data_IF_538478020694
#
_entry.id   IF_538478020694
#
_cell.length_a   1.000
_cell.length_b   1.000
_cell.length_c   1.000
_cell.angle_alpha   90.00
_cell.angle_beta   90.00
_cell.angle_gamma   90.00
#
_symmetry.space_group_name_H-M   'P 1'
#
loop_
_entity.id
_entity.type
_entity.pdbx_description
1 polymer ?
#
# COMPACT_ATOMS: atom_id res chain seq x y z
N UNK A 1 22.75 6.58 32.63
CA UNK A 1 22.32 5.95 31.04
C UNK A 1 22.29 4.99 31.33
N UNK A 2 20.74 3.69 31.49
CA UNK A 2 20.28 2.81 31.56
C UNK A 2 20.21 2.14 29.73
N UNK A 3 21.09 1.78 28.97
CA UNK A 3 20.50 0.97 28.13
C UNK A 3 19.46 0.48 27.86
N UNK A 4 18.88 0.26 26.43
CA UNK A 4 17.73 -0.29 25.91
C UNK A 4 17.53 -1.22 26.79
N UNK A 5 15.87 -1.69 27.36
CA UNK A 5 15.68 -2.79 28.05
C UNK A 5 15.91 -4.08 27.33
N UNK A 6 16.03 -4.99 27.17
CA UNK A 6 15.85 -6.52 26.26
C UNK A 6 14.74 -6.95 26.02
N UNK A 7 14.25 -7.20 24.73
CA UNK A 7 12.84 -7.21 24.53
C UNK A 7 13.06 -8.53 25.09
N UNK A 8 11.67 -9.16 25.92
CA UNK A 8 11.31 -9.52 26.47
C UNK A 8 10.58 -10.73 25.38
N UNK A 9 11.72 -12.20 25.05
CA UNK A 9 10.84 -12.85 23.98
C UNK A 9 9.50 -13.21 24.81
N UNK A 10 8.53 -13.40 24.80
CA UNK A 10 7.22 -13.87 24.56
C UNK A 10 7.39 -14.95 23.58
N UNK A 11 6.96 -16.36 24.04
CA UNK A 11 6.94 -17.56 22.69
C UNK A 11 5.83 -17.20 22.57
N UNK A 12 5.67 -17.06 21.09
CA UNK A 12 4.88 -16.83 20.18
C UNK A 12 4.15 -18.39 19.45
N UNK A 13 2.97 -18.52 19.40
CA UNK A 13 1.76 -19.78 18.88
C UNK A 13 2.19 -20.14 17.71
N UNK A 14 2.79 -20.75 17.04
CA UNK A 14 2.45 -21.23 15.70
C UNK A 14 1.07 -22.03 14.80
N UNK A 15 0.44 -21.47 14.32
CA UNK A 15 -0.90 -21.60 13.79
C UNK A 15 -0.72 -22.37 12.30
N UNK A 16 -1.01 -23.61 12.08
CA UNK A 16 -1.10 -24.46 10.79
C UNK A 16 -2.40 -25.22 11.19
N UNK A 17 -3.21 -25.57 11.88
CA UNK A 17 -4.30 -26.44 11.48
C UNK A 17 -5.51 -25.46 12.14
N UNK A 18 -6.42 -26.14 10.97
CA UNK A 18 -7.94 -25.24 11.26
C UNK A 18 -8.33 -25.15 12.83
N UNK A 19 -7.99 -26.67 13.58
CA UNK A 19 -8.33 -26.20 14.78
C UNK A 19 -7.87 -25.14 15.75
N UNK A 20 -6.88 -25.27 15.90
CA UNK A 20 -5.72 -24.53 16.08
C UNK A 20 -6.28 -22.66 16.46
N UNK A 21 -6.97 -22.41 14.82
CA UNK A 21 -7.00 -21.45 14.48
C UNK A 21 -8.42 -21.20 14.97
N UNK A 22 -9.29 -21.91 14.96
CA UNK A 22 -10.40 -21.90 15.39
C UNK A 22 -10.58 -21.91 16.93
N UNK A 23 -9.52 -21.94 17.66
CA UNK A 23 -9.26 -21.96 19.38
C UNK A 23 -9.15 -20.46 19.69
N UNK A 24 -8.18 -19.91 18.92
CA UNK A 24 -7.15 -18.69 18.81
C UNK A 24 -8.18 -17.58 18.16
N UNK A 25 -9.44 -18.11 17.49
CA UNK A 25 -10.37 -16.71 17.15
C UNK A 25 -11.37 -16.52 18.10
N UNK A 26 -11.23 -17.40 18.63
CA UNK A 26 -12.05 -17.14 19.98
C UNK A 26 -11.44 -16.62 21.20
N UNK A 27 -10.14 -17.00 21.24
CA UNK A 27 -9.43 -16.36 22.16
C UNK A 27 -9.23 -14.51 21.60
N UNK A 28 -8.97 -14.16 20.64
CA UNK A 28 -8.99 -12.74 20.43
C UNK A 28 -10.32 -12.03 20.48
N UNK A 29 -11.28 -12.22 20.65
CA UNK A 29 -12.65 -11.76 20.72
C UNK A 29 -12.34 -10.66 22.07
N UNK A 30 -12.25 -11.80 23.00
CA UNK A 30 -12.61 -11.23 24.25
C UNK A 30 -11.65 -9.87 24.98
N UNK A 31 -10.44 -9.55 24.47
CA UNK A 31 -9.33 -8.23 24.88
C UNK A 31 -10.33 -7.03 24.44
N UNK A 32 -10.83 -7.23 23.24
CA UNK A 32 -11.80 -6.31 22.40
C UNK A 32 -10.19 -5.61 21.23
N UNK A 33 -9.42 -5.78 21.67
CA UNK A 33 -8.15 -5.06 20.71
C UNK A 33 -7.29 -5.99 20.34
N UNK A 34 -7.12 -6.83 19.25
CA UNK A 34 -6.15 -7.53 18.44
C UNK A 34 -5.54 -6.56 17.51
N UNK A 35 -4.05 -6.81 17.29
CA UNK A 35 -3.04 -6.19 16.91
C UNK A 35 -2.42 -7.24 15.58
N UNK A 36 -2.15 -6.97 14.35
CA UNK A 36 -1.83 -7.18 13.11
C UNK A 36 -0.91 -6.89 12.61
N UNK A 37 -0.47 -7.63 12.09
CA UNK A 37 0.52 -7.68 10.31
C UNK A 37 0.58 -8.66 9.57
N UNK A 38 0.92 -8.65 8.32
CA UNK A 38 1.03 -9.26 7.42
C UNK A 38 2.54 -9.17 6.68
N UNK A 39 3.00 -10.88 6.13
CA UNK A 39 3.75 -10.76 5.11
C UNK A 39 3.14 -12.03 3.86
N UNK A 40 4.34 -10.89 2.86
CA UNK A 40 3.64 -11.91 1.44
C UNK A 40 5.07 -12.14 0.84
N UNK A 41 5.15 -12.55 0.20
CA UNK A 41 6.11 -13.73 -0.88
C UNK A 41 6.48 -12.37 -2.19
N UNK A 42 5.79 -11.28 -2.45
CA UNK A 42 5.83 -10.31 -3.81
C UNK A 42 7.11 -10.38 -4.48
N UNK A 43 8.14 -10.44 -3.71
CA UNK A 43 9.77 -10.63 -4.16
C UNK A 43 10.28 -11.31 -4.77
N UNK A 44 9.90 -12.86 -4.38
CA UNK A 44 10.17 -14.13 -5.10
C UNK A 44 9.42 -15.43 -5.58
N UNK A 45 7.71 -15.08 -5.64
CA UNK A 45 7.16 -15.89 -6.20
C UNK A 45 5.64 -14.80 -6.83
N UNK A 46 5.64 -15.49 -7.65
CA UNK A 46 4.00 -14.90 -8.98
C UNK A 46 3.24 -15.47 -8.88
N UNK A 47 1.76 -15.35 -8.77
CA UNK A 47 1.02 -14.35 -8.26
C UNK A 47 1.62 -14.86 -6.66
N UNK A 48 1.73 -13.15 -6.11
CA UNK A 48 1.93 -13.23 -4.66
C UNK A 48 1.13 -13.69 -3.63
N UNK A 49 1.54 -14.36 -2.43
CA UNK A 49 0.65 -14.87 -2.16
C UNK A 49 0.92 -14.12 0.00
N UNK A 50 -0.55 -14.69 0.31
CA UNK A 50 0.17 -14.02 1.88
C UNK A 50 0.90 -15.24 2.48
N UNK A 51 1.96 -14.64 3.38
CA UNK A 51 2.46 -16.37 3.75
C UNK A 51 2.78 -15.98 5.29
N UNK A 52 2.41 -15.26 5.66
CA UNK A 52 1.72 -14.88 7.47
C UNK A 52 1.05 -13.98 7.80
N UNK A 53 0.12 -14.36 8.71
CA UNK A 53 -0.32 -13.56 9.54
C UNK A 53 0.14 -13.33 11.32
N UNK A 54 0.59 -11.67 11.61
CA UNK A 54 0.82 -12.17 12.97
C UNK A 54 -0.15 -11.64 13.07
N UNK A 55 -0.34 -11.83 14.97
CA UNK A 55 -1.50 -11.61 15.82
C UNK A 55 -1.15 -11.39 17.29
N UNK A 56 -1.56 -10.39 18.05
CA UNK A 56 -1.54 -10.16 19.57
C UNK A 56 -2.39 -9.92 20.14
N UNK A 57 -2.73 -9.94 21.20
CA UNK A 57 -3.72 -9.40 22.44
C UNK A 57 -3.01 -8.55 23.48
N UNK A 58 -3.34 -7.25 24.23
CA UNK A 58 -2.70 -6.80 25.61
C UNK A 58 -2.01 -7.52 26.64
N UNK A 59 -2.40 -9.15 26.64
CA UNK A 59 -2.10 -9.56 27.52
C UNK A 59 -0.62 -10.30 27.24
N UNK A 60 0.33 -9.77 25.97
CA UNK A 60 1.36 -9.68 25.17
C UNK A 60 1.47 -11.60 24.84
N UNK A 61 0.41 -12.10 24.54
CA UNK A 61 0.10 -13.24 23.78
C UNK A 61 0.65 -12.91 22.38
N UNK A 62 1.05 -13.99 21.29
CA UNK A 62 1.20 -13.16 19.97
C UNK A 62 0.80 -15.42 19.47
N UNK A 63 0.52 -14.67 18.06
CA UNK A 63 -0.26 -15.93 16.93
C UNK A 63 0.50 -15.54 15.82
N UNK A 64 1.10 -16.65 15.29
CA UNK A 64 1.97 -16.62 14.00
C UNK A 64 1.07 -17.83 13.08
N UNK A 65 0.23 -17.09 12.56
CA UNK A 65 -1.10 -17.84 11.53
C UNK A 65 -0.18 -18.43 10.04
N UNK A 66 -0.10 -19.69 9.83
CA UNK A 66 0.34 -20.08 8.35
C UNK A 66 -0.70 -20.15 7.23
N UNK A 67 -1.16 -19.21 6.81
CA UNK A 67 -2.12 -19.04 5.66
C UNK A 67 -2.11 -20.25 4.69
N UNK A 68 -0.72 -20.36 3.91
CA UNK A 68 -0.12 -21.08 3.32
C UNK A 68 -0.40 -22.89 3.64
N UNK A 69 -0.90 -22.90 5.05
CA UNK A 69 -1.17 -24.40 5.65
C UNK A 69 -2.99 -24.29 5.89
N UNK A 70 -2.94 -23.55 6.26
CA UNK A 70 -4.57 -23.07 6.66
C UNK A 70 -5.05 -22.37 5.84
N UNK A 71 -5.73 -22.78 4.43
CA UNK A 71 -6.23 -21.43 3.81
C UNK A 71 -7.68 -21.38 3.43
N UNK A 72 -8.70 -21.51 4.93
CA UNK A 72 -9.97 -21.05 4.91
C UNK A 72 -9.62 -20.13 6.74
N UNK A 73 -9.52 -19.02 6.42
CA UNK A 73 -9.75 -18.01 7.49
C UNK A 73 -10.69 -17.70 7.72
N UNK A 74 -11.72 -18.06 7.78
CA UNK A 74 -13.58 -17.62 7.57
C UNK A 74 -13.47 -17.35 9.28
N UNK A 75 -13.20 -18.00 10.41
CA UNK A 75 -13.48 -17.89 11.47
C UNK A 75 -12.06 -16.71 12.20
N UNK A 76 -11.55 -16.35 11.72
CA UNK A 76 -10.31 -15.52 11.83
C UNK A 76 -11.01 -14.28 11.42
N UNK A 77 -11.46 -14.01 10.28
CA UNK A 77 -12.21 -12.64 9.69
C UNK A 77 -13.27 -12.68 9.86
N UNK A 78 -13.75 -13.74 11.23
CA UNK A 78 -15.27 -12.80 11.40
C UNK A 78 -14.23 -12.42 13.21
N UNK A 79 -13.48 -11.80 13.46
CA UNK A 79 -13.27 -11.26 14.76
C UNK A 79 -12.84 -9.97 14.02
N UNK A 80 -12.04 -9.82 12.96
CA UNK A 80 -12.17 -8.27 12.46
C UNK A 80 -13.12 -7.96 12.24
N UNK A 81 -14.38 -8.83 12.28
CA UNK A 81 -15.38 -7.88 11.35
C UNK A 81 -16.63 -7.68 12.79
N UNK A 82 -16.02 -8.23 14.15
CA UNK A 82 -16.71 -7.88 15.33
C UNK A 82 -16.88 -6.19 15.46
N UNK A 83 -17.92 -5.50 16.00
CA UNK A 83 -17.63 -4.25 16.22
C UNK A 83 -17.05 -3.76 17.24
N UNK A 84 -16.88 -4.91 18.50
CA UNK A 84 -16.19 -4.42 19.74
C UNK A 84 -14.54 -5.07 19.68
N UNK A 85 -14.46 -5.13 18.60
CA UNK A 85 -13.15 -5.50 18.25
C UNK A 85 -12.19 -4.49 17.64
N UNK A 86 -10.94 -3.55 18.07
CA UNK A 86 -10.42 -2.76 17.63
C UNK A 86 -8.92 -3.34 17.01
N UNK A 87 -9.00 -3.21 15.43
CA UNK A 87 -7.78 -3.91 14.93
C UNK A 87 -6.46 -2.57 15.28
N UNK A 88 -5.30 -3.52 15.47
CA UNK A 88 -4.45 -1.84 15.84
C UNK A 88 -3.17 -2.52 15.25
N UNK A 89 -2.99 -1.95 14.23
CA UNK A 89 -1.98 -2.01 12.70
C UNK A 89 -0.90 -1.09 12.41
N UNK A 90 -0.03 -0.94 12.25
CA UNK A 90 1.02 0.02 11.72
C UNK A 90 1.11 -0.16 10.23
N UNK A 91 0.68 1.32 9.67
CA UNK A 91 0.55 1.47 7.63
C UNK A 91 0.39 0.01 7.07
N UNK A 92 -1.42 -0.08 7.71
CA UNK A 92 -1.59 -1.30 7.80
C UNK A 92 -3.07 -1.29 6.12
N UNK A 93 -2.43 -0.28 5.49
CA UNK A 93 -2.93 0.21 3.90
C UNK A 93 -3.19 -1.41 3.11
N UNK A 94 -1.33 -2.13 2.97
CA UNK A 94 -1.93 -3.39 2.22
C UNK A 94 -2.21 -4.64 2.97
N UNK A 95 -1.37 -4.76 4.17
CA UNK A 95 -2.02 -5.93 4.96
C UNK A 95 -3.54 -5.68 5.06
N UNK A 96 -4.73 -4.60 5.06
CA UNK A 96 -5.65 -4.90 5.06
C UNK A 96 -6.59 -4.76 3.29
N UNK A 97 -6.14 -4.33 2.57
CA UNK A 97 -6.51 -4.45 1.00
C UNK A 97 -5.90 -6.26 0.90
N UNK A 98 -4.62 -6.56 1.24
CA UNK A 98 -4.97 -8.58 0.82
C UNK A 98 -5.79 -8.86 1.75
N UNK A 99 -5.87 -8.59 3.08
CA UNK A 99 -6.61 -9.62 3.78
C UNK A 99 -8.41 -9.26 3.51
N UNK A 100 -8.89 -8.32 3.00
CA UNK A 100 -9.95 -7.69 2.43
C UNK A 100 -10.16 -8.83 1.24
N UNK A 101 -9.57 -8.81 0.40
CA UNK A 101 -9.18 -9.52 -1.36
C UNK A 101 -9.73 -11.40 -0.54
N UNK A 102 -9.67 -11.44 0.66
CA UNK A 102 -9.42 -12.81 1.40
C UNK A 102 -10.95 -13.05 2.43
N UNK A 103 -12.10 -11.99 1.67
CA UNK A 103 -13.36 -12.22 3.07
C UNK A 103 -13.35 -11.52 4.18
N UNK A 104 -12.09 -10.44 4.27
CA UNK A 104 -11.99 -10.15 6.15
C UNK A 104 -12.84 -8.57 5.61
N UNK A 105 -13.55 -8.41 6.63
CA UNK A 105 -13.72 -7.26 6.92
C UNK A 105 -13.26 -6.46 8.22
N UNK A 106 -13.45 -4.99 8.57
CA UNK A 106 -12.51 -4.44 9.30
C UNK A 106 -13.72 -3.24 10.07
N UNK A 107 -14.13 -3.66 10.70
CA UNK A 107 -15.37 -2.62 11.77
C UNK A 107 -14.23 -1.30 12.62
N UNK A 108 -13.40 -1.85 13.08
CA UNK A 108 -12.90 -0.24 13.65
C UNK A 108 -11.13 -1.16 13.80
N UNK A 109 -9.97 0.13 12.99
CA UNK A 109 -8.84 -0.05 12.73
C UNK A 109 -8.47 1.49 13.76
N UNK A 110 -7.25 1.34 14.63
CA UNK A 110 -6.28 2.18 14.56
C UNK A 110 -4.69 1.81 14.45
N UNK A 111 -4.78 2.66 13.01
CA UNK A 111 -3.16 2.58 12.31
C UNK A 111 -2.32 3.51 13.47
N UNK A 112 -1.08 2.95 13.66
CA UNK A 112 -0.36 3.90 14.78
C UNK A 112 0.95 5.05 13.73
N UNK A 113 0.74 4.26 12.66
CA UNK A 113 1.31 5.15 11.27
C UNK A 113 0.48 6.62 10.72
N UNK A 114 -0.62 6.52 11.07
CA UNK A 114 -1.63 7.83 10.86
C UNK A 114 -1.56 8.26 12.06
N UNK A 115 -1.52 7.65 13.17
CA UNK A 115 -1.68 8.55 14.76
C UNK A 115 -0.18 9.32 14.68
N UNK A 116 1.08 8.71 14.60
CA UNK A 116 2.03 9.97 14.82
C UNK A 116 2.11 10.91 13.66
N UNK A 117 1.72 10.24 12.20
CA UNK A 117 1.41 11.60 11.11
C UNK A 117 0.98 12.79 11.81
N UNK A 118 -0.38 12.39 12.46
CA UNK A 118 -0.79 13.67 13.04
C UNK A 118 -0.51 14.29 14.27
N UNK A 119 0.57 13.61 14.85
CA UNK A 119 1.52 14.41 15.85
C UNK A 119 2.67 15.38 15.11
N UNK A 120 2.74 15.10 13.83
CA UNK A 120 3.64 15.54 13.29
C UNK A 120 4.90 14.84 12.61
N UNK A 121 5.42 13.53 13.60
CA UNK A 121 6.18 12.62 12.83
C UNK A 121 6.47 12.33 11.63
N UNK A 122 7.38 12.13 10.98
CA UNK A 122 7.74 12.48 9.35
C UNK A 122 8.54 11.24 9.32
N UNK A 123 9.77 10.25 10.37
CA UNK A 123 9.90 9.10 10.37
C UNK A 123 8.68 8.09 10.71
N UNK A 124 7.99 7.47 9.91
CA UNK A 124 7.24 5.83 10.38
C UNK A 124 7.45 5.17 10.38
N UNK A 125 8.71 4.70 9.85
CA UNK A 125 9.02 3.50 10.50
C UNK A 125 8.65 2.99 12.03
N UNK A 126 8.21 1.38 11.91
CA UNK A 126 7.89 1.28 13.09
C UNK A 126 9.23 0.93 14.22
N UNK A 127 10.08 0.49 13.81
CA UNK A 127 11.56 1.13 14.32
C UNK A 127 11.62 2.34 14.99
N UNK A 128 11.22 3.37 14.39
CA UNK A 128 11.79 4.55 15.09
C UNK A 128 10.69 5.13 15.74
N UNK A 129 9.61 4.64 15.62
CA UNK A 129 8.64 4.62 16.85
C UNK A 129 8.57 4.52 18.27
N UNK A 130 8.90 3.12 17.95
CA UNK A 130 8.83 2.00 19.04
C UNK A 130 10.38 3.01 19.82
N UNK A 131 11.64 2.95 19.29
CA UNK A 131 12.27 3.98 19.90
C UNK A 131 11.74 5.45 20.74
N UNK A 132 11.53 5.79 20.11
CA UNK A 132 10.71 7.54 20.11
C UNK A 132 9.97 7.09 21.27
N UNK A 133 8.71 6.59 21.29
CA UNK A 133 7.80 6.33 22.20
C UNK A 133 7.76 5.49 23.56
N UNK A 134 8.55 4.73 23.36
CA UNK A 134 8.81 3.12 24.36
C UNK A 134 10.26 3.13 24.87
N UNK A 135 11.36 3.59 23.81
CA UNK A 135 12.64 3.40 23.99
C UNK A 135 12.96 2.01 23.85
N UNK A 136 12.32 1.33 22.93
CA UNK A 136 12.87 -0.34 22.62
C UNK A 136 13.51 -0.21 21.27
N UNK A 137 14.27 -0.92 21.04
CA UNK A 137 15.33 -1.23 19.89
C UNK A 137 14.35 -2.77 18.93
N UNK A 138 13.88 -2.32 17.78
CA UNK A 138 13.28 -3.84 17.31
C UNK A 138 14.26 -4.72 16.85
N UNK A 139 14.41 -5.86 16.49
CA UNK A 139 15.44 -6.89 15.56
C UNK A 139 15.44 -6.23 14.15
N UNK A 140 16.40 -6.61 13.27
CA UNK A 140 16.56 -6.34 11.99
C UNK A 140 15.82 -6.68 10.91
N UNK A 141 15.38 -5.86 10.26
CA UNK A 141 14.02 -5.96 9.17
C UNK A 141 14.61 -7.09 8.42
N UNK A 142 13.39 -7.91 8.07
CA UNK A 142 13.45 -9.53 7.60
C UNK A 142 12.54 -8.91 6.31
N UNK A 143 11.91 -7.43 6.01
CA UNK A 143 10.60 -7.72 5.04
C UNK A 143 11.22 -7.85 3.58
N UNK A 144 11.46 -7.87 3.24
CA UNK A 144 12.55 -8.53 1.61
C UNK A 144 13.16 -9.99 1.50
N UNK A 145 12.87 -11.00 3.07
CA UNK A 145 12.86 -12.33 2.95
C UNK A 145 12.14 -13.18 2.44
N UNK A 146 12.22 -14.59 2.05
CA UNK A 146 11.07 -15.03 1.62
C UNK A 146 10.24 -15.67 2.34
N UNK A 147 9.04 -15.30 2.85
CA UNK A 147 7.97 -15.18 3.34
C UNK A 147 7.44 -16.67 3.07
N UNK A 148 7.54 -17.31 2.52
CA UNK A 148 6.72 -18.52 1.79
C UNK A 148 7.87 -19.96 1.95
N UNK A 149 8.70 -19.80 2.33
CA UNK A 149 9.25 -21.04 3.10
C UNK A 149 9.01 -21.47 4.49
N UNK A 150 9.49 -22.63 4.56
CA UNK A 150 9.11 -23.16 5.95
C UNK A 150 10.20 -24.37 6.22
N UNK A 151 10.86 -24.66 7.35
CA UNK A 151 10.64 -23.84 8.80
C UNK A 151 10.65 -22.33 8.59
N UNK A 152 10.42 -20.89 9.12
CA UNK A 152 10.68 -19.89 9.30
C UNK A 152 11.84 -20.30 10.55
N UNK A 153 13.16 -19.23 9.73
CA UNK A 153 13.85 -18.95 10.77
C UNK A 153 13.58 -18.10 11.74
N UNK A 154 14.64 -18.51 13.07
CA UNK A 154 14.56 -17.52 14.69
C UNK A 154 13.98 -16.21 14.32
N UNK A 155 15.35 -15.66 13.64
CA UNK A 155 15.21 -14.36 12.83
C UNK A 155 14.11 -13.93 12.54
N UNK A 156 13.50 -14.40 11.56
CA UNK A 156 12.20 -14.06 10.48
C UNK A 156 10.53 -14.40 11.99
N UNK A 157 11.27 -15.63 13.03
CA UNK A 157 9.83 -15.33 14.06
C UNK A 157 10.00 -14.20 14.84
N UNK A 158 11.37 -13.93 15.43
CA UNK A 158 11.48 -12.51 16.18
C UNK A 158 10.94 -11.30 15.56
N UNK A 159 11.25 -11.13 14.31
CA UNK A 159 11.05 -9.75 13.40
C UNK A 159 9.39 -9.74 13.91
N UNK A 160 9.18 -11.44 13.28
CA UNK A 160 7.24 -10.86 12.96
C UNK A 160 6.65 -10.93 14.35
N UNK A 161 7.13 -11.27 15.64
CA UNK A 161 6.41 -11.05 16.88
C UNK A 161 6.28 -9.71 17.20
N UNK A 162 7.64 -9.27 16.76
CA UNK A 162 7.98 -7.95 17.46
C UNK A 162 7.09 -6.59 16.18
N UNK A 163 6.72 -6.93 15.34
CA UNK A 163 6.11 -6.27 15.00
C UNK A 163 4.67 -6.14 15.26
N UNK A 164 3.98 -7.02 15.94
CA UNK A 164 2.87 -6.93 16.46
C UNK A 164 2.83 -6.58 18.14
N UNK A 165 3.56 -7.33 18.86
CA UNK A 165 3.47 -7.00 20.68
C UNK A 165 3.55 -6.31 21.17
N UNK A 166 4.62 -4.82 20.33
CA UNK A 166 4.39 -3.67 21.08
C UNK A 166 3.57 -2.46 21.00
N UNK A 167 2.44 -3.03 19.98
CA UNK A 167 1.76 -1.74 19.09
C UNK A 167 0.18 -1.02 20.12
N UNK A 168 0.31 -2.03 21.04
CA UNK A 168 -0.68 -1.60 22.18
C UNK A 168 0.00 -0.59 22.95
N UNK A 169 0.59 -0.51 23.21
CA UNK A 169 2.01 0.44 24.33
C UNK A 169 2.30 1.84 23.59
N UNK A 170 2.32 1.77 22.00
CA UNK A 170 2.51 2.29 21.07
C UNK A 170 1.34 3.13 21.02
N UNK A 171 0.43 2.80 20.70
CA UNK A 171 -0.92 2.91 20.70
C UNK A 171 -1.58 3.94 21.39
N UNK A 172 -0.89 2.98 23.04
CA UNK A 172 -1.81 4.15 24.16
C UNK A 172 -1.03 5.41 24.43
N UNK A 173 -0.12 5.47 24.18
CA UNK A 173 1.09 6.30 24.29
C UNK A 173 0.75 7.43 23.09
N UNK A 174 0.48 7.34 21.77
CA UNK A 174 -0.06 8.28 20.57
C UNK A 174 -1.23 8.28 21.05
N UNK A 175 -2.22 7.32 21.65
CA UNK A 175 -3.42 8.03 21.81
C UNK A 175 -3.64 9.80 22.94
N UNK A 176 -2.97 9.13 24.01
CA UNK A 176 -2.31 9.79 24.79
C UNK A 176 -1.89 11.26 24.51
N UNK A 177 -1.06 11.57 23.23
CA UNK A 177 -0.56 12.90 22.79
C UNK A 177 -1.58 13.21 22.12
N UNK A 178 -2.07 12.52 21.21
CA UNK A 178 -3.08 13.20 20.30
C UNK A 178 -4.47 13.49 20.74
N UNK A 179 -4.86 13.23 22.12
CA UNK A 179 -5.77 13.65 23.06
C UNK A 179 -5.13 15.22 23.81
N UNK A 180 -3.78 15.00 24.00
CA UNK A 180 -3.58 16.51 24.38
C UNK A 180 -3.51 17.44 23.44
N UNK A 181 -3.28 17.65 22.24
CA UNK A 181 -3.02 18.48 20.95
C UNK A 181 -4.63 18.45 20.18
N UNK A 182 -5.77 17.53 20.87
CA UNK A 182 -7.13 17.89 20.41
C UNK A 182 -7.25 17.30 18.85
N UNK A 183 -6.41 16.37 18.23
CA UNK A 183 -6.75 15.54 17.35
C UNK A 183 -6.55 14.15 17.45
N UNK A 184 -7.32 13.44 18.16
CA UNK A 184 -7.69 12.11 18.13
C UNK A 184 -8.98 11.99 17.74
N UNK A 185 -9.97 12.85 17.28
CA UNK A 185 -10.97 12.45 16.86
C UNK A 185 -10.58 12.37 14.91
N UNK A 186 -9.53 13.08 14.46
CA UNK A 186 -8.72 13.06 13.50
C UNK A 186 -8.66 11.70 12.93
N UNK A 187 -7.66 11.39 13.82
CA UNK A 187 -6.97 10.07 13.26
C UNK A 187 -7.98 8.91 13.40
N UNK A 188 -9.06 9.32 14.48
CA UNK A 188 -10.14 8.04 14.55
C UNK A 188 -10.92 8.19 12.96
N UNK A 189 -11.40 9.29 12.23
CA UNK A 189 -12.02 9.51 11.38
C UNK A 189 -10.98 8.73 10.07
N UNK A 190 -9.77 9.10 9.70
CA UNK A 190 -9.00 8.58 9.19
C UNK A 190 -9.60 6.90 8.92
N UNK A 191 -8.64 6.56 10.16
CA UNK A 191 -9.05 4.97 10.09
C UNK A 191 -9.98 4.40 10.10
N UNK A 192 -11.44 5.03 10.38
CA UNK A 192 -12.77 4.59 10.02
C UNK A 192 -12.55 4.73 8.52
N UNK A 193 -12.23 5.67 7.85
CA UNK A 193 -12.01 5.81 6.26
C UNK A 193 -11.30 4.87 6.10
N UNK A 194 -9.84 4.46 6.36
CA UNK A 194 -9.21 3.32 5.76
C UNK A 194 -9.96 1.76 5.93
N UNK A 195 -10.94 1.93 7.14
CA UNK A 195 -11.13 0.77 7.29
C UNK A 195 -12.54 0.67 6.67
N UNK A 196 -13.39 1.08 6.33
CA UNK A 196 -14.34 1.36 5.14
C UNK A 196 -13.94 0.98 3.40
N UNK A 197 -12.34 1.36 3.15
CA UNK A 197 -12.12 1.33 2.21
C UNK A 197 -12.21 -0.15 1.35
N UNK A 198 -13.13 -0.27 0.08
CA UNK A 198 -13.16 -1.25 -0.11
C UNK A 198 -11.80 -2.12 -0.53
N UNK A 199 -11.50 -3.27 -0.51
CA UNK A 199 -10.45 -3.90 -1.41
C UNK A 199 -10.95 -3.23 -2.98
N UNK A 200 -9.66 -3.16 -3.43
CA UNK A 200 -9.63 -3.28 -4.38
C UNK A 200 -8.97 -4.40 -5.49
N UNK A 201 -10.11 -4.82 -6.11
CA UNK A 201 -10.36 -6.01 -7.38
C UNK A 201 -8.69 -6.59 -7.70
N UNK A 202 -8.17 -7.27 -7.91
CA UNK A 202 -6.79 -7.42 -8.38
C UNK A 202 -7.24 -7.74 -9.69
N UNK A 203 -8.40 -6.69 -10.71
CA UNK A 203 -8.36 -6.55 -12.28
C UNK A 203 -7.56 -6.82 -12.40
N UNK A 204 -6.97 -7.81 -13.59
CA UNK A 204 -5.74 -7.94 -14.56
C UNK A 204 -6.15 -6.54 -15.43
N UNK A 205 -5.77 -5.71 -15.65
CA UNK A 205 -6.10 -4.81 -16.76
C UNK A 205 -5.43 -4.82 -17.68
N UNK A 206 -6.31 -5.62 -19.14
CA UNK A 206 -5.54 -5.91 -20.30
C UNK A 206 -4.79 -4.39 -20.88
N UNK A 207 -4.90 -3.24 -20.32
CA UNK A 207 -4.13 -2.46 -20.52
C UNK A 207 -3.15 -2.13 -19.54
N UNK A 208 -2.87 -2.64 -18.81
CA UNK A 208 -1.64 -2.28 -17.87
C UNK A 208 -0.55 -2.33 -18.04
N UNK A 209 -0.08 -2.54 -19.55
CA UNK A 209 1.43 -2.04 -20.27
C UNK A 209 1.59 -0.56 -20.43
N UNK A 210 0.22 -0.06 -21.04
CA UNK A 210 -0.07 1.26 -21.12
C UNK A 210 0.06 2.43 -19.99
N UNK A 211 -0.10 1.83 -18.90
CA UNK A 211 0.76 2.71 -17.79
C UNK A 211 2.24 2.97 -17.30
N UNK A 212 2.68 1.73 -18.21
CA UNK A 212 4.48 1.95 -18.33
C UNK A 212 5.09 3.17 -18.65
N UNK A 213 5.84 3.76 -18.17
CA UNK A 213 6.55 5.04 -18.11
C UNK A 213 6.79 4.77 -19.74
N UNK A 214 7.35 5.78 -20.06
CA UNK A 214 7.15 5.42 -21.76
C UNK A 214 6.28 5.25 -22.51
N UNK A 215 5.35 4.35 -22.14
CA UNK A 215 4.17 3.77 -23.42
C UNK A 215 3.32 4.15 -24.07
N UNK A 216 3.33 5.89 -23.19
CA UNK A 216 2.50 6.93 -23.72
C UNK A 216 3.00 7.58 -25.35
N UNK A 217 4.32 7.30 -25.13
CA UNK A 217 5.26 8.18 -26.43
C UNK A 217 5.55 6.99 -27.91
N UNK A 218 5.01 5.91 -27.56
CA UNK A 218 5.55 5.16 -28.48
C UNK A 218 4.27 4.99 -29.57
N UNK A 219 5.13 4.95 -30.63
CA UNK A 219 4.04 4.47 -32.19
C UNK A 219 3.11 3.79 -31.74
N UNK A 220 1.61 3.52 -32.32
CA UNK A 220 0.55 2.74 -31.93
C UNK A 220 1.64 1.29 -32.78
N UNK A 221 2.79 1.14 -33.79
CA UNK A 221 3.25 -0.69 -33.93
C UNK A 221 3.84 -0.83 -32.76
N UNK A 222 4.99 0.39 -32.11
CA UNK A 222 5.63 -0.03 -30.98
C UNK A 222 5.04 0.03 -29.42
N UNK A 223 3.69 0.41 -29.54
CA UNK A 223 2.96 0.07 -28.66
C UNK A 223 2.17 -1.50 -28.35
N UNK A 224 1.70 -1.74 -29.69
CA UNK A 224 1.30 -3.30 -29.65
C UNK A 224 2.62 -4.33 -29.59
N UNK A 225 4.06 -4.11 -30.01
CA UNK A 225 4.99 -4.77 -29.58
C UNK A 225 5.14 -4.63 -27.78
N UNK A 226 4.88 -3.50 -26.97
CA UNK A 226 4.90 -3.13 -25.95
C UNK A 226 3.87 -4.37 -24.92
N UNK A 227 2.76 -4.51 -25.49
CA UNK A 227 1.55 -5.22 -25.02
C UNK A 227 1.65 -6.50 -25.15
N UNK A 228 2.32 -7.25 -26.14
CA UNK A 228 3.34 -8.51 -26.52
C UNK A 228 3.72 -8.91 -25.78
N UNK A 229 5.15 -8.10 -25.69
CA UNK A 229 5.86 -8.44 -24.41
C UNK A 229 5.52 -8.05 -22.89
N UNK A 230 4.60 -7.21 -22.88
CA UNK A 230 4.29 -7.21 -21.09
C UNK A 230 3.07 -8.47 -21.16
N UNK A 231 2.59 -9.04 -21.78
CA UNK A 231 1.42 -10.19 -22.13
C UNK A 231 2.62 -11.47 -22.21
N UNK A 232 3.96 -11.49 -22.53
CA UNK A 232 5.25 -12.83 -22.34
C UNK A 232 5.31 -12.59 -21.23
N UNK A 233 5.83 -11.56 -20.38
CA UNK A 233 6.52 -11.34 -19.01
C UNK A 233 5.30 -11.97 -18.21
N UNK A 234 4.74 -11.63 -18.02
CA UNK A 234 3.56 -12.16 -16.86
C UNK A 234 3.13 -13.38 -17.39
N UNK A 235 3.10 -14.08 -18.74
CA UNK A 235 3.24 -15.65 -19.00
C UNK A 235 4.62 -16.51 -18.17
N UNK A 236 5.88 -15.77 -18.66
CA UNK A 236 6.80 -16.38 -18.20
C UNK A 236 7.05 -16.08 -16.42
N UNK A 237 6.25 -15.03 -16.28
CA UNK A 237 6.62 -15.17 -14.14
C UNK A 237 6.00 -15.99 -13.94
N UNK A 238 4.30 -16.67 -14.20
CA UNK A 238 3.95 -17.10 -13.80
C UNK A 238 4.35 -18.32 -13.53
N UNK A 239 4.90 -18.87 -14.89
CA UNK A 239 5.94 -20.04 -15.65
C UNK A 239 7.20 -20.91 -14.66
N UNK A 240 7.93 -19.08 -14.41
CA UNK A 240 8.86 -19.73 -13.57
C UNK A 240 8.53 -19.26 -12.19
N UNK A 241 7.57 -18.83 -11.74
CA UNK A 241 6.74 -18.30 -10.21
C UNK A 241 8.06 -17.74 -9.66
N UNK A 242 8.12 -16.26 -10.34
CA UNK A 242 8.82 -15.79 -10.26
C UNK A 242 8.54 -13.93 -10.65
N UNK A 243 8.72 -12.76 -9.73
CA UNK A 243 8.14 -11.79 -10.08
C UNK A 243 8.45 -11.38 -11.14
N UNK A 244 7.11 -10.43 -11.83
CA UNK A 244 7.52 -10.07 -13.90
C UNK A 244 8.55 -9.10 -13.70
N UNK A 245 8.99 -8.65 -12.66
CA UNK A 245 10.47 -7.52 -12.77
C UNK A 245 11.77 -8.32 -12.58
N UNK A 246 11.64 -9.19 -12.21
CA UNK A 246 12.56 -10.69 -12.03
C UNK A 246 13.31 -11.01 -13.65
N UNK A 247 11.90 -11.24 -14.57
CA UNK A 247 11.59 -11.68 -15.75
C UNK A 247 12.36 -10.58 -16.84
N UNK A 248 11.86 -9.24 -16.93
CA UNK A 248 12.29 -8.45 -17.12
C UNK A 248 11.08 -7.04 -16.85
N UNK A 249 12.47 -6.04 -16.51
CA UNK A 249 12.18 -4.69 -15.71
C UNK A 249 10.96 -3.89 -16.58
N UNK A 250 10.10 -2.97 -16.37
CA UNK A 250 9.77 -2.05 -16.85
C UNK A 250 9.86 -1.18 -18.25
N UNK A 251 11.49 -0.69 -17.84
CA UNK A 251 12.24 -0.25 -18.40
C UNK A 251 13.04 -0.39 -19.89
N UNK A 252 13.44 -2.20 -19.41
CA UNK A 252 13.33 -3.45 -20.65
C UNK A 252 12.44 -3.35 -21.36
N UNK A 253 11.22 -3.90 -21.02
CA UNK A 253 9.96 -4.05 -22.00
C UNK A 253 9.94 -2.74 -22.87
N UNK A 254 9.85 -1.79 -22.54
CA UNK A 254 9.97 -0.13 -23.46
C UNK A 254 10.98 0.01 -24.05
N UNK A 255 12.40 -0.22 -23.97
CA UNK A 255 13.12 -0.31 -24.84
C UNK A 255 13.34 -1.13 -25.84
N UNK A 256 12.65 -2.47 -25.47
CA UNK A 256 12.04 -3.22 -26.52
C UNK A 256 11.21 -2.73 -27.59
N UNK A 257 10.07 -2.43 -26.74
CA UNK A 257 9.35 -1.79 -28.30
C UNK A 257 9.80 -0.65 -28.63
N UNK A 258 10.88 0.15 -28.38
CA UNK A 258 10.89 1.32 -28.85
C UNK A 258 12.46 1.41 -30.25
N UNK A 259 12.69 0.12 -29.64
CA UNK A 259 13.81 -0.31 -30.68
C UNK A 259 13.87 -1.80 -30.98
N UNK A 260 12.53 -2.73 -31.42
CA UNK A 260 12.13 -3.94 -31.66
C UNK A 260 13.99 -4.39 -32.63
N UNK A 261 14.04 -5.58 -31.88
CA UNK A 261 15.41 -5.96 -32.42
C UNK A 261 14.98 -7.56 -32.91
N UNK A 262 15.57 -7.48 -34.47
CA UNK A 262 15.85 -8.08 -35.70
C UNK A 262 15.82 -10.02 -34.97
N UNK A 263 17.06 -9.66 -33.89
CA UNK A 263 17.72 -10.98 -33.86
C UNK A 263 18.26 -10.96 -32.25
N UNK A 264 18.92 -12.11 -31.83
CA UNK A 264 19.91 -11.85 -30.22
C UNK A 264 20.58 -11.14 -30.41
N UNK A 265 21.76 -10.62 -31.22
CA UNK A 265 22.69 -9.53 -31.25
C UNK A 265 22.07 -8.19 -31.41
N UNK A 266 20.92 -7.78 -32.31
CA UNK A 266 20.97 -6.32 -31.39
C UNK A 266 19.87 -6.17 -30.43
N UNK A 267 19.36 -7.32 -29.65
CA UNK A 267 18.94 -7.83 -28.46
C UNK A 267 19.72 -7.46 -27.06
N UNK A 268 20.96 -8.14 -27.40
CA UNK A 268 22.18 -7.61 -26.69
C UNK A 268 22.40 -5.89 -26.74
N UNK A 269 22.16 -4.94 -27.56
CA UNK A 269 22.57 -3.53 -27.20
C UNK A 269 21.39 -2.99 -26.49
N UNK A 270 20.77 -3.60 -26.03
CA UNK A 270 19.41 -3.24 -25.28
C UNK A 270 19.47 -2.92 -23.96
N UNK A 271 19.51 -2.27 -22.93
CA UNK A 271 19.54 -2.09 -21.90
C UNK A 271 18.64 -2.99 -21.02
N UNK A 272 19.07 -3.89 -20.36
CA UNK A 272 18.27 -4.72 -19.35
C UNK A 272 18.55 -5.93 -20.06
N UNK A 273 18.88 -6.39 -21.77
CA UNK A 273 19.08 -7.59 -22.00
C UNK A 273 20.28 -8.33 -21.63
N UNK A 274 20.88 -8.77 -20.52
CA UNK A 274 22.01 -9.71 -20.38
C UNK A 274 21.73 -10.39 -21.05
N UNK A 275 23.17 -11.26 -20.93
CA UNK A 275 23.28 -12.20 -21.95
C UNK A 275 22.62 -13.44 -21.80
N UNK A 276 22.43 -13.95 -20.23
CA UNK A 276 21.46 -14.96 -19.23
C UNK A 276 19.60 -14.68 -19.82
N UNK A 277 19.16 -13.51 -20.28
CA UNK A 277 17.76 -13.28 -20.59
C UNK A 277 17.85 -13.77 -22.01
N UNK A 278 19.00 -13.09 -22.80
CA UNK A 278 18.57 -13.39 -23.93
C UNK A 278 18.93 -15.02 -24.29
N UNK A 279 19.95 -15.40 -23.61
CA UNK A 279 20.01 -17.07 -23.60
C UNK A 279 18.60 -18.12 -22.99
N UNK A 280 17.94 -17.51 -22.68
CA UNK A 280 16.74 -18.01 -21.88
C UNK A 280 15.68 -18.21 -22.38
N UNK A 281 15.54 -17.07 -23.03
CA UNK A 281 14.02 -16.15 -23.29
C UNK A 281 14.49 -15.25 -24.68
N UNK A 282 15.09 -15.40 -25.06
CA UNK A 282 15.40 -14.32 -26.70
C UNK A 282 14.51 -14.81 -27.71
N UNK A 283 14.37 -16.31 -28.22
CA UNK A 283 13.73 -16.66 -29.15
C UNK A 283 12.24 -15.92 -29.05
N UNK A 284 11.54 -16.18 -27.79
CA UNK A 284 9.80 -16.02 -26.89
C UNK A 284 9.90 -14.68 -27.15
N UNK A 285 11.13 -13.98 -26.98
CA UNK A 285 10.83 -12.30 -26.96
C UNK A 285 11.08 -12.00 -28.69
N UNK A 286 11.74 -12.53 -29.41
CA UNK A 286 11.71 -12.16 -31.01
C UNK A 286 10.76 -12.68 -31.49
N UNK A 287 9.69 -13.62 -31.31
CA UNK A 287 8.09 -14.50 -31.61
C UNK A 287 7.40 -13.23 -31.50
N UNK A 288 7.29 -12.58 -30.12
CA UNK A 288 6.54 -11.65 -29.50
C UNK A 288 6.46 -10.12 -30.74
N UNK A 289 8.01 -9.75 -30.09
CA UNK A 289 7.92 -8.66 -31.34
C UNK A 289 7.63 -8.71 -32.72
N UNK A 290 8.13 -10.02 -33.62
CA UNK A 290 7.52 -10.29 -34.95
C UNK A 290 6.24 -10.08 -34.87
N UNK A 291 5.16 -10.92 -33.92
CA UNK A 291 3.61 -11.62 -33.63
C UNK A 291 3.28 -9.89 -33.85
N UNK A 292 3.75 -9.05 -33.05
CA UNK A 292 3.28 -7.77 -32.92
C UNK A 292 3.61 -6.62 -34.43
N UNK A 293 4.64 -6.94 -34.82
CA UNK A 293 4.79 -5.99 -36.30
C UNK A 293 4.29 -7.09 -37.56
N UNK A 294 3.59 -7.83 -37.12
CA UNK A 294 2.36 -8.43 -37.95
C UNK A 294 1.18 -8.17 -38.14
N UNK A 295 0.81 -7.23 -37.03
CA UNK A 295 -0.57 -6.57 -36.93
C UNK A 295 -0.77 -5.92 -37.89
N UNK A 296 -2.12 -6.25 -38.70
CA UNK A 296 -2.64 -5.57 -39.29
C UNK A 296 -3.08 -4.02 -38.87
N UNK A 297 -3.07 -3.23 -39.52
CA UNK A 297 -3.22 -1.23 -39.09
C UNK A 297 -4.46 -1.19 -38.32
N UNK A 298 -5.47 -1.63 -38.05
CA UNK A 298 -6.78 -2.06 -37.39
C UNK A 298 -6.34 -2.35 -36.09
N UNK A 299 -6.19 -3.39 -36.31
CA UNK A 299 -5.55 -4.22 -34.91
C UNK A 299 -4.90 -3.41 -33.79
N UNK A 300 -3.77 -2.28 -34.03
CA UNK A 300 -2.88 -1.76 -33.52
C UNK A 300 -4.13 -1.16 -32.14
N UNK A 301 -3.34 -1.36 -31.17
CA UNK A 301 -3.70 -0.91 -29.47
C UNK A 301 -3.63 1.16 -29.90
N UNK A 302 -4.64 1.36 -29.80
CA UNK A 302 -4.86 2.72 -29.80
C UNK A 302 -5.07 3.44 -28.32
N UNK A 303 -4.20 4.13 -27.77
CA UNK A 303 -4.57 4.56 -25.78
C UNK A 303 -5.31 6.15 -26.52
N UNK A 304 -6.57 5.98 -25.55
CA UNK A 304 -7.52 6.70 -25.81
C UNK A 304 -6.86 8.04 -25.10
N UNK A 305 -6.61 8.98 -25.58
CA UNK A 305 -5.97 10.67 -24.76
C UNK A 305 -7.15 10.79 -23.89
N UNK A 306 -7.31 10.48 -22.94
CA UNK A 306 -8.42 11.14 -22.12
C UNK A 306 -8.07 12.76 -21.88
N UNK A 307 -8.81 13.61 -23.02
CA UNK A 307 -8.98 14.87 -22.86
C UNK A 307 -8.38 15.27 -21.43
N UNK A 308 -7.02 15.93 -21.41
CA UNK A 308 -7.14 16.80 -19.67
C UNK A 308 -8.19 17.32 -19.62
N UNK A 309 -8.90 17.67 -19.00
CA UNK A 309 -10.54 18.69 -18.58
C UNK A 309 -10.12 20.51 -18.75
N UNK A 310 -10.19 20.79 -19.53
CA UNK A 310 -9.84 22.69 -19.65
C UNK A 310 -10.30 22.73 -18.13
N UNK A 311 -9.12 23.05 -17.57
CA UNK A 311 -9.50 23.59 -16.18
C UNK A 311 -9.65 24.88 -16.68
N UNK A 312 -10.54 26.11 -15.59
CA UNK A 312 -10.69 26.97 -16.58
C UNK A 312 -9.68 28.13 -15.45
N UNK A 313 -9.41 29.20 -16.16
CA UNK A 313 -8.48 30.27 -15.53
C UNK A 313 -8.81 30.32 -13.64
N UNK A 314 -10.19 30.03 -13.75
CA UNK A 314 -10.58 30.54 -12.30
C UNK A 314 -10.13 29.41 -11.44
N UNK A 315 -10.59 28.32 -11.85
CA UNK A 315 -10.61 27.08 -10.99
C UNK A 315 -8.73 26.59 -11.14
N UNK A 316 -8.04 27.01 -12.59
CA UNK A 316 -6.44 26.97 -11.78
C UNK A 316 -5.83 28.05 -10.83
N UNK A 317 -6.32 28.99 -10.79
CA UNK A 317 -6.06 29.94 -9.97
C UNK A 317 -6.67 29.17 -8.33
N UNK A 318 -7.69 28.86 -7.87
CA UNK A 318 -7.89 28.49 -6.90
C UNK A 318 -7.45 27.36 -6.26
N UNK A 319 -6.73 26.32 -7.47
CA UNK A 319 -5.75 25.12 -7.32
C UNK A 319 -4.83 25.85 -6.47
N UNK A 320 -3.81 26.93 -7.29
CA UNK A 320 -2.82 27.59 -7.22
C UNK A 320 -2.76 27.93 -5.49
N UNK A 321 -4.14 28.84 -4.96
CA UNK A 321 -4.05 29.56 -4.22
C UNK A 321 -4.49 28.69 -3.08
N UNK A 322 -4.78 27.29 -3.12
CA UNK A 322 -5.04 26.34 -1.81
C UNK A 322 -3.56 25.79 -1.52
N UNK A 323 -2.67 25.56 -2.90
CA UNK A 323 -1.14 24.95 -3.02
C UNK A 323 -0.95 25.83 -1.81
N UNK A 324 -0.59 27.30 -1.91
CA UNK A 324 -0.01 28.21 -1.11
C UNK A 324 -0.60 28.25 0.35
N UNK A 325 -1.86 28.10 0.41
CA UNK A 325 -2.31 28.54 1.27
C UNK A 325 -1.78 27.17 2.61
N UNK A 326 -2.37 25.63 2.01
CA UNK A 326 -1.59 24.41 2.54
C UNK A 326 -0.32 24.72 2.52
N UNK A 327 0.92 24.79 2.59
CA UNK A 327 2.41 25.19 2.68
C UNK A 327 2.29 26.06 3.54
N UNK A 328 1.73 27.75 3.23
CA UNK A 328 1.50 28.34 4.79
C UNK A 328 1.09 27.75 5.92
N UNK A 329 0.29 27.40 6.04
CA UNK A 329 -0.27 26.80 7.03
C UNK A 329 -0.04 25.63 7.67
N UNK A 330 0.78 24.86 6.93
CA UNK A 330 1.10 23.10 7.66
C UNK A 330 2.48 23.85 8.74
N UNK A 331 3.12 24.82 9.03
CA UNK A 331 3.92 24.86 9.88
C UNK A 331 3.56 24.87 11.28
N UNK A 332 2.24 26.06 10.96
CA UNK A 332 1.56 26.30 12.28
C UNK A 332 0.66 25.35 12.59
N UNK A 333 0.66 24.16 12.28
CA UNK A 333 0.24 23.19 12.94
C UNK A 333 1.53 22.15 13.13
N UNK A 334 2.14 22.24 12.78
CA UNK A 334 3.55 21.43 12.48
C UNK A 334 3.39 20.01 11.74
N UNK A 335 2.38 19.81 11.08
CA UNK A 335 1.81 18.94 10.36
C UNK A 335 2.41 19.24 8.63
N UNK A 336 2.09 18.28 7.83
CA UNK A 336 2.36 17.73 6.49
C UNK A 336 1.27 18.34 5.14
N UNK A 337 1.80 19.56 4.73
CA UNK A 337 1.32 20.11 3.60
C UNK A 337 0.05 19.11 3.32
N UNK A 338 0.21 18.05 2.77
CA UNK A 338 -0.69 16.74 2.57
C UNK A 338 -1.68 16.51 3.10
N UNK A 339 -1.77 16.42 4.21
CA UNK A 339 -2.36 16.03 5.75
C UNK A 339 -3.19 17.34 5.50
N UNK A 340 -3.13 18.66 5.55
CA UNK A 340 -4.22 19.69 5.90
C UNK A 340 -5.04 19.58 4.61
N UNK A 341 -4.58 19.43 3.19
CA UNK A 341 -5.28 19.28 1.99
C UNK A 341 -4.60 18.02 1.04
N UNK A 342 -4.59 16.90 1.10
CA UNK A 342 -4.24 16.29 0.22
C UNK A 342 -4.65 16.52 -1.58
N UNK A 343 -3.53 16.30 -2.36
CA UNK A 343 -3.14 16.67 -3.70
C UNK A 343 -4.27 15.93 -4.38
N UNK A 344 -4.83 15.15 -4.26
CA UNK A 344 -6.13 14.39 -5.05
C UNK A 344 -7.76 15.44 -4.77
N UNK A 345 -7.38 16.22 -3.89
CA UNK A 345 -8.80 16.67 -2.83
C UNK A 345 -8.53 18.33 -3.79
N UNK A 346 -7.64 18.72 -4.20
CA UNK A 346 -7.45 20.28 -3.98
C UNK A 346 -7.98 20.35 -5.78
N UNK A 347 -8.38 19.68 -6.80
CA UNK A 347 -8.84 19.83 -8.12
C UNK A 347 -10.49 19.80 -7.70
N UNK A 348 -10.61 18.74 -6.79
CA UNK A 348 -12.22 18.61 -6.14
C UNK A 348 -13.06 20.08 -5.72
N UNK A 349 -12.17 20.59 -4.50
CA UNK A 349 -12.29 21.58 -4.09
C UNK A 349 -12.61 22.86 -4.94
N UNK A 350 -11.40 23.10 -5.33
CA UNK A 350 -10.89 24.46 -6.60
C UNK A 350 -12.37 24.58 -7.53
N UNK A 351 -12.87 23.08 -7.53
CA UNK A 351 -13.79 22.88 -8.77
C UNK A 351 -15.03 23.39 -8.36
N UNK A 352 -15.78 22.52 -6.75
CA UNK A 352 -16.76 22.74 -5.94
C UNK A 352 -17.00 24.52 -5.66
N UNK A 353 -15.56 24.76 -5.59
CA UNK A 353 -15.94 26.47 -5.02
C UNK A 353 -16.78 26.52 -3.67
N UNK A 354 -16.94 25.59 -2.60
CA UNK A 354 -17.56 26.41 -1.61
C UNK A 354 -18.05 26.95 -0.62
N UNK A 355 -18.95 27.69 -0.35
CA UNK A 355 -19.31 28.91 0.84
C UNK A 355 -18.98 29.17 1.55
N UNK A 356 -18.96 27.90 2.23
CA UNK A 356 -18.68 27.74 3.77
C UNK A 356 -18.17 26.55 4.05
N UNK A 357 -18.05 26.22 5.48
CA UNK A 357 -17.74 24.81 5.77
C UNK A 357 -18.17 23.50 5.68
N UNK A 358 -19.48 24.05 5.96
CA UNK A 358 -20.76 22.74 5.30
C UNK A 358 -20.53 22.55 3.97
N UNK A 359 -20.80 23.15 3.20
CA UNK A 359 -20.45 22.94 1.68
C UNK A 359 -19.07 22.38 1.58
N UNK A 360 -18.25 22.53 2.06
CA UNK A 360 -16.95 22.10 1.77
C UNK A 360 -17.19 20.78 2.63
N UNK A 361 -17.28 20.12 3.48
CA UNK A 361 -17.74 18.88 4.21
C UNK A 361 -18.06 17.68 3.06
N UNK A 362 -19.16 18.62 2.12
CA UNK A 362 -20.03 18.04 1.49
C UNK A 362 -18.99 17.22 0.18
N UNK A 363 -18.01 18.19 -0.18
CA UNK A 363 -17.10 17.93 -0.95
C UNK A 363 -16.50 16.42 -1.22
N UNK A 364 -16.71 15.55 -1.82
CA UNK A 364 -15.76 13.96 -1.65
C UNK A 364 -14.94 13.78 -1.59
N UNK A 365 -14.51 13.04 -0.34
CA UNK A 365 -13.60 12.84 -0.16
C UNK A 365 -12.91 13.66 0.98
N UNK A 366 -13.65 14.68 1.05
CA UNK A 366 -13.50 15.58 2.74
C UNK A 366 -13.86 15.07 3.57
N UNK A 367 -13.19 14.83 5.29
CA UNK A 367 -13.20 14.27 5.96
C UNK A 367 -13.85 15.35 6.98
N UNK A 368 -15.09 15.30 7.61
CA UNK A 368 -15.65 16.10 8.25
C UNK A 368 -14.55 17.03 9.43
N UNK A 369 -13.20 16.26 10.08
CA UNK A 369 -12.35 17.18 10.66
C UNK A 369 -11.68 18.13 10.18
N UNK A 370 -11.53 17.56 8.62
CA UNK A 370 -10.84 18.69 7.86
C UNK A 370 -11.88 19.83 7.85
N UNK A 371 -12.52 19.78 7.55
CA UNK A 371 -13.95 21.03 7.19
C UNK A 371 -13.94 21.84 8.70
N UNK A 372 -13.87 21.52 9.72
CA UNK A 372 -14.20 21.91 11.17
C UNK A 372 -12.88 22.37 11.14
N UNK A 373 -12.06 21.81 11.09
CA UNK A 373 -10.22 22.31 11.32
C UNK A 373 -9.45 23.59 10.69
N UNK A 374 -10.34 23.30 9.25
CA UNK A 374 -9.63 24.13 7.95
C UNK A 374 -11.12 25.07 7.24
N UNK A 375 -11.81 24.47 7.38
CA UNK A 375 -12.78 25.09 6.25
C UNK A 375 -13.18 26.40 6.22
N UNK A 376 -12.94 27.35 7.59
CA UNK A 376 -12.96 28.53 7.47
C UNK A 376 -12.08 29.18 6.38
N UNK A 377 -10.25 28.79 6.82
CA UNK A 377 -9.32 29.34 6.41
C UNK A 377 -9.57 28.81 4.51
N UNK A 378 -10.14 27.56 4.77
CA UNK A 378 -10.04 27.15 2.83
C UNK A 378 -11.29 27.80 2.12
N UNK A 379 -12.14 27.76 2.80
CA UNK A 379 -13.26 29.19 2.36
C UNK A 379 -12.80 30.39 1.67
N UNK A 380 -12.43 31.20 2.99
CA UNK A 380 -11.79 32.59 2.44
C UNK A 380 -10.69 32.52 1.43
N UNK A 381 -9.96 31.29 1.33
CA UNK A 381 -8.76 31.79 0.47
C UNK A 381 -9.23 31.18 -1.08
N UNK A 382 -10.70 30.24 -1.31
CA UNK A 382 -11.51 30.65 -2.59
C UNK A 382 -12.37 32.01 -2.71
N UNK A 383 -12.59 32.60 -1.81
CA UNK A 383 -13.23 33.44 -1.97
C UNK A 383 -12.56 34.95 -2.20
N UNK A 384 -10.92 34.66 -2.42
CA UNK A 384 -10.09 35.84 -2.36
C UNK A 384 -9.71 35.48 -3.94
N UNK A 385 -9.86 34.54 -4.59
CA UNK A 385 -9.80 34.46 -6.36
C UNK A 385 -10.74 34.20 -7.08
#
# INVERSE_FOLDING_TARGET
>A
MTGPLPIATIPSRWVDTPTDLAEISHRLRAPGQVALDTEGDSLHHYPERLSLIQLAVPSSEAWLVDPLAVTDLSSLASVFAAPDVVTVVHAGDNDLVQLKRRGFAFTSIFDTSIAARFLGVRALGLDVLLQTYLSLELPPSKQRDDWSRRPLSEAQLRYAEADVLHLFALKDRLTEELARVGRLAWVEEECAALAAQPASARISDPNAFAGLKGARELSPRNLAILRELHDLREQLARAADRPPFKILSPETLVALAQAPPADRAAMAQIVGCPARVIARWGDVILAAVARAQALPDDALPVLERRPRPRISGAVARRIEALRQWRTGAAPRFGLEPGLLLPNRLIGAVAAAWPGDPGALASVDGIRRWRAEAFGTEIVAVLAST
#
